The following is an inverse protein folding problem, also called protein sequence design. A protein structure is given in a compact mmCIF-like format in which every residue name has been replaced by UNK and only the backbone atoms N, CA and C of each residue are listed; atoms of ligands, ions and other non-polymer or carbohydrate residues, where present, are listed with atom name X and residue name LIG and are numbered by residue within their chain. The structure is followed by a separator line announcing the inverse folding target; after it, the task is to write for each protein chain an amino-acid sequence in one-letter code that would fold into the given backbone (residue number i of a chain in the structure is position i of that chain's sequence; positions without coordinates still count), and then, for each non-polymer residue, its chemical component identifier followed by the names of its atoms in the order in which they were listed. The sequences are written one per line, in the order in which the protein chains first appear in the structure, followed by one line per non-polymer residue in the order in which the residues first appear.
data_IF_307056520164
#
_entry.id   IF_307056520164
#
_cell.length_a   1.000
_cell.length_b   1.000
_cell.length_c   1.000
_cell.angle_alpha   90.00
_cell.angle_beta   90.00
_cell.angle_gamma   90.00
#
_symmetry.space_group_name_H-M   'P 1'
#
loop_
_entity.id
_entity.type
_entity.pdbx_description
1 polymer ?
#
# COMPACT_ATOMS: atom_id res chain seq x y z
N UNK A 1 6.19 -3.50 -4.73
CA UNK A 1 6.23 -2.57 -3.67
C UNK A 1 5.11 -2.79 -2.63
N UNK A 2 3.84 -2.97 -3.34
CA UNK A 2 2.93 -3.53 -2.71
C UNK A 2 2.95 -5.06 -1.29
N UNK A 3 3.50 -6.00 -1.69
CA UNK A 3 4.26 -7.06 -1.40
C UNK A 3 4.92 -6.97 -0.10
N UNK A 4 6.37 -5.58 -0.36
CA UNK A 4 7.19 -5.71 0.41
C UNK A 4 6.16 -5.13 1.34
N UNK A 5 5.11 -4.06 1.41
CA UNK A 5 4.31 -3.67 2.26
C UNK A 5 3.60 -4.30 3.49
N UNK A 6 3.22 -5.17 2.74
CA UNK A 6 2.00 -6.27 3.22
C UNK A 6 3.03 -7.54 3.91
N UNK A 7 4.50 -7.61 3.46
CA UNK A 7 5.45 -8.51 4.37
C UNK A 7 6.05 -7.87 5.41
N UNK A 8 6.22 -6.42 5.27
CA UNK A 8 7.00 -6.21 6.52
C UNK A 8 5.57 -5.64 7.28
N UNK A 9 4.23 -5.58 7.24
CA UNK A 9 3.16 -5.57 7.52
C UNK A 9 2.76 -4.07 8.36
N UNK A 10 3.17 -3.06 6.94
CA UNK A 10 2.44 -1.88 6.92
C UNK A 10 0.86 -1.80 6.84
N UNK A 11 0.07 -2.64 6.55
CA UNK A 11 -1.33 -2.76 6.86
C UNK A 11 -1.73 -3.97 7.99
N UNK A 12 -1.22 -4.01 8.72
CA UNK A 12 -1.03 -5.00 9.85
C UNK A 12 -2.07 -4.10 11.35
N UNK A 13 -2.74 -4.46 12.53
CA UNK A 13 -3.37 -3.44 13.24
C UNK A 13 -2.53 -4.74 14.43
N UNK A 14 -1.77 -3.69 15.14
CA UNK A 14 -1.47 -2.50 15.15
C UNK A 14 -0.54 -2.43 14.29
N UNK A 15 -0.78 -1.31 13.29
CA UNK A 15 0.97 -1.35 12.41
C UNK A 15 1.88 -1.10 12.30
N UNK A 16 2.76 -2.24 12.00
CA UNK A 16 3.80 -3.00 11.78
C UNK A 16 4.97 -2.52 11.34
N UNK A 17 4.80 -1.15 10.01
CA UNK A 17 5.74 -1.15 9.15
C UNK A 17 5.39 0.90 8.60
N UNK A 18 6.13 1.27 9.26
CA UNK A 18 6.57 2.78 8.25
C UNK A 18 6.64 2.77 6.85
N UNK A 19 6.62 4.27 6.38
CA UNK A 19 7.30 4.53 4.76
C UNK A 19 8.28 4.44 4.79
N UNK A 20 9.57 5.10 5.61
CA UNK A 20 10.48 4.95 5.98
C UNK A 20 10.94 3.77 6.04
N UNK A 21 10.80 2.67 6.92
CA UNK A 21 11.00 1.35 6.74
C UNK A 21 11.01 0.60 5.24
N UNK A 22 9.50 0.95 5.04
CA UNK A 22 9.72 0.89 2.63
C UNK A 22 10.61 1.19 2.20
N UNK A 23 11.21 2.46 2.26
CA UNK A 23 11.50 3.14 1.59
C UNK A 23 13.00 2.60 1.76
N UNK A 24 13.87 2.11 2.66
CA UNK A 24 14.74 1.28 3.30
C UNK A 24 15.05 0.11 2.33
N UNK A 25 13.73 -0.67 2.63
CA UNK A 25 13.79 -1.92 2.11
C UNK A 25 13.49 -2.01 0.47
N UNK A 26 13.17 -0.53 -0.19
CA UNK A 26 13.42 -0.61 -1.73
C UNK A 26 14.17 -0.06 -2.09
N UNK A 27 15.11 0.80 -1.28
CA UNK A 27 15.89 1.73 -1.88
C UNK A 27 15.73 2.75 -2.93
N UNK A 28 14.49 3.45 -2.19
CA UNK A 28 13.39 4.48 -2.73
C UNK A 28 13.10 5.33 -2.20
N UNK A 29 13.04 6.45 -2.22
CA UNK A 29 12.66 7.63 -1.29
C UNK A 29 11.11 7.75 -0.57
N UNK A 30 11.16 7.80 0.85
CA UNK A 30 9.67 8.21 1.44
C UNK A 30 8.44 8.67 0.83
N UNK A 31 9.36 9.44 -0.12
CA UNK A 31 7.86 10.09 -0.97
C UNK A 31 7.34 9.42 -2.29
N UNK A 32 8.56 9.42 -2.64
CA UNK A 32 8.08 8.16 -4.06
C UNK A 32 7.02 6.54 -3.06
N UNK A 33 7.85 6.16 -1.92
CA UNK A 33 7.35 5.20 -1.10
C UNK A 33 5.46 5.36 -1.15
N UNK A 34 5.13 6.52 -0.48
CA UNK A 34 3.96 7.69 -0.40
C UNK A 34 2.90 7.11 -1.31
N UNK A 35 3.61 7.98 -2.65
CA UNK A 35 2.67 8.35 -3.91
C UNK A 35 2.77 6.93 -4.55
N UNK A 36 3.70 5.58 -4.70
CA UNK A 36 2.95 4.46 -4.76
C UNK A 36 2.14 3.85 -4.15
N UNK A 37 2.33 3.91 -3.24
CA UNK A 37 0.86 3.16 -2.06
C UNK A 37 -0.33 3.52 -2.62
N UNK A 38 -0.51 5.02 -2.19
CA UNK A 38 -1.41 6.09 -2.27
C UNK A 38 -2.12 5.33 -4.10
N UNK A 39 -1.50 5.21 -5.10
CA UNK A 39 -1.45 5.14 -6.45
C UNK A 39 -2.00 3.10 -6.47
N UNK A 40 -1.57 2.78 -5.60
CA UNK A 40 -1.78 1.08 -5.66
C UNK A 40 -3.37 0.81 -4.83
N UNK A 41 -3.70 1.69 -3.70
CA UNK A 41 -4.50 1.45 -2.85
C UNK A 41 -5.86 2.48 -3.76
N UNK A 42 -5.55 3.66 -4.40
CA UNK A 42 -6.41 3.69 -5.65
C UNK A 42 -7.35 2.46 -6.52
N UNK A 43 -5.97 2.14 -7.23
CA UNK A 43 -6.65 0.41 -7.90
C UNK A 43 -6.65 0.04 -7.23
N UNK A 44 -7.14 -0.65 -6.31
CA UNK A 44 -7.19 -1.67 -5.19
C UNK A 44 -8.86 -1.27 -4.70
N UNK A 45 -8.96 -0.11 -3.99
CA UNK A 45 -10.56 0.64 -3.91
C UNK A 45 -11.07 0.74 -5.02
N UNK A 46 -10.51 1.16 -6.06
CA UNK A 46 -11.76 1.09 -7.40
C UNK A 46 -12.11 -0.20 -7.60
N UNK A 47 -11.33 -1.11 -8.11
CA UNK A 47 -11.59 -2.71 -8.25
C UNK A 47 -12.77 -3.22 -7.20
N UNK A 48 -12.97 -2.79 -5.95
CA UNK A 48 -13.85 -3.18 -5.45
C UNK A 48 -15.18 -2.89 -5.32
N UNK A 49 -15.43 -1.74 -5.35
CA UNK A 49 -15.97 -0.75 -5.93
C UNK A 49 -17.23 -1.22 -7.16
N UNK A 50 -16.79 -2.07 -8.13
CA UNK A 50 -17.26 -2.74 -9.16
C UNK A 50 -18.26 -3.74 -8.69
N UNK A 51 -18.21 -4.55 -7.55
CA UNK A 51 -18.74 -5.66 -6.85
C UNK A 51 -20.31 -4.88 -6.35
N UNK A 52 -20.67 -3.93 -6.55
CA UNK A 52 -21.64 -3.84 -5.31
C UNK A 52 -23.15 -2.80 -6.73
N UNK A 53 -23.21 -2.73 -7.75
CA UNK A 53 -24.11 -2.49 -8.71
C UNK A 53 -24.89 -3.66 -9.78
N UNK A 54 -24.81 -4.55 -9.23
CA UNK A 54 -25.53 -5.80 -10.24
C UNK A 54 -26.70 -6.73 -8.52
N UNK A 55 -27.26 -5.83 -7.56
CA UNK A 55 -29.11 -6.11 -7.53
C UNK A 55 -29.85 -5.49 -7.56
#
# INVERSE_FOLDING_TARGET
MLRVAVDLGYYQEPREATHDEIAAATGLSETTVSEHLRKIEATVFSSLHVGTTDR
#
